data_IF_706824643306
#
_entry.id   IF_706824643306
#
_cell.length_a   1.000
_cell.length_b   1.000
_cell.length_c   1.000
_cell.angle_alpha   90.00
_cell.angle_beta   90.00
_cell.angle_gamma   90.00
#
_symmetry.space_group_name_H-M   'P 1'
#
loop_
_entity.id
_entity.type
_entity.pdbx_description
1 polymer ?
#
# COMPACT_ATOMS: atom_id res chain seq x y z
N UNK A 1 -38.37 -9.41 -11.59
CA UNK A 1 -37.28 -9.26 -11.41
C UNK A 1 -36.66 -9.49 -11.38
N UNK A 2 -37.15 -9.54 -11.27
CA UNK A 2 -35.91 -9.48 -11.27
C UNK A 2 -35.56 -10.07 -11.13
N UNK A 3 -35.02 -9.79 -10.65
CA UNK A 3 -34.32 -9.84 -10.95
C UNK A 3 -33.74 -10.16 -10.79
N UNK A 4 -33.63 -10.19 -10.91
CA UNK A 4 -32.99 -9.59 -10.29
C UNK A 4 -32.40 -9.88 -10.24
N UNK A 5 -31.75 -10.28 -10.19
CA UNK A 5 -31.44 -10.48 -9.85
C UNK A 5 -30.14 -10.94 -9.82
N UNK A 6 -30.65 -11.06 -9.94
CA UNK A 6 -29.32 -10.89 -10.22
C UNK A 6 -29.03 -10.34 -10.22
N UNK A 7 -28.85 -10.11 -10.07
CA UNK A 7 -27.79 -9.40 -10.59
C UNK A 7 -27.30 -9.22 -9.48
N UNK A 8 -27.11 -10.31 -9.17
CA UNK A 8 -26.19 -9.70 -9.04
C UNK A 8 -25.36 -9.89 -8.64
N UNK A 9 -25.26 -10.68 -9.06
CA UNK A 9 -24.71 -10.99 -9.24
C UNK A 9 -23.54 -10.47 -8.79
N UNK A 10 -22.93 -9.94 -8.76
CA UNK A 10 -22.16 -9.53 -8.76
C UNK A 10 -21.27 -9.60 -8.76
N UNK A 11 -20.47 -9.53 -8.87
CA UNK A 11 -19.82 -9.13 -9.41
C UNK A 11 -18.41 -9.73 -8.58
N UNK A 12 -18.09 -11.52 -8.20
CA UNK A 12 -17.33 -11.74 -7.90
C UNK A 12 -16.05 -11.10 -8.04
N UNK A 13 -15.77 -10.95 -9.54
CA UNK A 13 -14.73 -10.76 -10.24
C UNK A 13 -14.21 -9.24 -10.47
N UNK A 14 -14.08 -8.64 -9.10
CA UNK A 14 -13.37 -7.04 -8.96
C UNK A 14 -12.42 -7.30 -9.14
N UNK A 15 -11.55 -6.33 -9.40
CA UNK A 15 -9.91 -6.42 -9.79
C UNK A 15 -9.55 -4.57 -9.15
N UNK A 16 -9.08 -4.81 -8.23
CA UNK A 16 -8.69 -3.74 -7.51
C UNK A 16 -6.85 -3.21 -8.09
N UNK A 17 -6.59 -1.88 -8.88
CA UNK A 17 -5.89 -2.11 -9.44
C UNK A 17 -4.48 -1.56 -8.56
N UNK A 18 -3.26 -1.40 -8.21
CA UNK A 18 -2.32 -1.37 -7.47
C UNK A 18 -1.11 -0.42 -8.21
N UNK A 19 -1.04 0.78 -7.80
CA UNK A 19 0.01 1.55 -7.80
C UNK A 19 1.54 2.10 -7.36
N UNK A 20 2.32 2.45 -8.22
CA UNK A 20 3.79 2.63 -7.29
C UNK A 20 3.39 3.78 -6.60
N UNK A 21 3.73 3.75 -5.14
CA UNK A 21 3.80 5.24 -3.82
C UNK A 21 4.67 6.14 -4.22
N UNK A 22 5.89 6.10 -4.71
CA UNK A 22 6.78 6.68 -5.02
C UNK A 22 7.96 6.09 -6.03
N UNK A 23 8.25 7.15 -6.92
CA UNK A 23 9.37 6.47 -7.98
C UNK A 23 10.32 5.82 -7.38
N UNK A 24 10.90 4.83 -7.77
CA UNK A 24 12.07 3.95 -6.71
C UNK A 24 11.77 2.42 -7.53
N UNK A 25 12.51 1.95 -6.60
CA UNK A 25 12.98 0.52 -7.33
C UNK A 25 11.77 -0.55 -6.62
N UNK A 26 11.30 -1.26 -7.34
CA UNK A 26 10.29 -2.43 -7.12
C UNK A 26 10.64 -3.32 -6.07
N UNK A 27 10.41 -3.63 -5.20
CA UNK A 27 10.68 -5.05 -4.58
C UNK A 27 9.40 -6.15 -4.28
N UNK A 28 9.60 -7.27 -4.75
CA UNK A 28 8.53 -8.03 -3.99
C UNK A 28 8.76 -8.86 -2.57
N UNK A 29 7.73 -8.64 -2.31
CA UNK A 29 7.53 -8.88 -0.78
C UNK A 29 8.14 -9.41 0.09
N UNK A 30 8.87 -10.90 -0.67
CA UNK A 30 9.46 -11.60 0.06
C UNK A 30 10.93 -11.65 0.00
N UNK A 31 11.26 -10.48 -0.72
CA UNK A 31 12.76 -9.41 -0.50
C UNK A 31 12.73 -8.48 0.33
N UNK A 32 11.70 -8.38 1.30
CA UNK A 32 11.62 -6.97 2.04
C UNK A 32 12.86 -7.37 3.38
N UNK A 33 13.61 -6.59 3.71
CA UNK A 33 14.43 -7.04 4.97
C UNK A 33 13.65 -7.41 6.00
N UNK A 34 13.16 -8.00 6.21
CA UNK A 34 11.80 -8.15 7.56
C UNK A 34 11.02 -9.17 7.49
N UNK A 35 11.41 -10.37 8.33
CA UNK A 35 10.68 -11.20 8.27
C UNK A 35 9.31 -11.48 8.20
N UNK A 36 8.22 -10.56 9.31
CA UNK A 36 7.53 -10.10 9.45
C UNK A 36 6.64 -9.88 7.97
N UNK A 37 7.04 -9.68 6.89
CA UNK A 37 6.73 -8.92 6.16
C UNK A 37 7.25 -9.94 4.58
N UNK A 38 8.47 -10.25 4.86
CA UNK A 38 8.50 -11.15 3.79
C UNK A 38 8.36 -12.36 3.77
N UNK A 39 7.86 -12.90 5.10
CA UNK A 39 6.89 -14.03 5.42
C UNK A 39 5.48 -14.27 5.24
N UNK A 40 4.92 -12.99 4.60
CA UNK A 40 3.18 -12.58 4.34
C UNK A 40 2.88 -12.80 5.83
N UNK A 41 3.39 -12.86 6.90
CA UNK A 41 2.69 -12.61 8.21
C UNK A 41 1.67 -11.65 8.53
N UNK A 42 1.50 -10.20 8.02
CA UNK A 42 0.48 -9.40 7.68
C UNK A 42 0.08 -9.77 6.33
N UNK A 43 0.26 -10.67 5.36
CA UNK A 43 -0.37 -10.41 3.92
C UNK A 43 0.64 -10.45 2.98
N UNK A 44 0.03 -10.82 1.52
CA UNK A 44 0.94 -10.28 0.16
C UNK A 44 0.94 -9.16 -0.07
N UNK A 45 2.10 -8.99 -1.06
CA UNK A 45 1.96 -7.27 -1.07
C UNK A 45 3.54 -7.14 -1.69
N UNK A 46 3.64 -5.80 -1.60
CA UNK A 46 5.18 -5.61 -2.58
C UNK A 46 5.87 -4.57 -1.72
N UNK A 47 7.07 -3.85 -2.05
CA UNK A 47 7.50 -2.44 -1.75
C UNK A 47 8.02 -1.70 -2.36
N UNK A 48 8.58 -0.65 -2.67
CA UNK A 48 9.17 0.17 -3.17
C UNK A 48 10.13 0.78 -2.24
N UNK A 49 11.58 1.14 -3.14
CA UNK A 49 12.48 2.03 -2.35
C UNK A 49 12.71 3.37 -3.07
N UNK A 50 11.88 4.07 -2.20
CA UNK A 50 11.37 5.25 -3.04
C UNK A 50 12.96 6.50 -3.22
N UNK A 51 12.79 7.10 -4.39
CA UNK A 51 13.67 8.05 -4.76
C UNK A 51 13.20 9.73 -4.20
N UNK A 52 11.76 9.73 -3.76
CA UNK A 52 11.57 11.00 -3.65
C UNK A 52 11.17 11.01 -2.43
N UNK A 53 10.66 11.80 -1.60
CA UNK A 53 10.07 12.50 -0.27
C UNK A 53 8.48 12.42 -0.63
N UNK A 54 7.89 12.32 -1.92
CA UNK A 54 6.43 12.69 -1.60
C UNK A 54 6.27 10.96 -2.02
N UNK A 55 5.32 10.86 -1.07
CA UNK A 55 4.32 9.12 -0.81
C UNK A 55 3.20 9.50 -1.60
N UNK A 56 2.41 8.70 -2.32
CA UNK A 56 0.96 9.06 -2.54
C UNK A 56 0.42 7.55 -2.81
N UNK A 57 -1.39 7.33 -2.55
CA UNK A 57 -1.70 6.26 -2.52
C UNK A 57 -1.72 5.15 -3.26
N UNK A 58 -1.29 3.90 -2.68
CA UNK A 58 -1.47 2.84 -3.33
C UNK A 58 -2.84 2.52 -4.31
N UNK A 59 -4.11 3.27 -4.19
CA UNK A 59 -5.13 2.42 -4.70
C UNK A 59 -6.23 4.04 -4.32
N UNK A 60 -7.01 3.64 -5.55
CA UNK A 60 -8.20 4.54 -4.99
C UNK A 60 -9.52 3.76 -4.13
N UNK A 61 -9.25 4.50 -3.50
CA UNK A 61 -9.92 4.04 -1.80
C UNK A 61 -10.66 5.21 -0.81
N UNK A 62 -10.76 4.82 0.56
CA UNK A 62 -11.00 5.31 1.25
C UNK A 62 -10.11 4.94 2.57
N UNK A 63 -9.55 6.33 3.05
CA UNK A 63 -8.52 6.06 4.52
C UNK A 63 -9.62 5.91 5.65
N UNK A 64 -8.91 4.29 6.12
CA UNK A 64 -10.05 3.96 7.34
C UNK A 64 -9.02 4.03 8.55
N UNK A 65 -7.64 4.03 8.27
CA UNK A 65 -6.97 4.69 9.75
C UNK A 65 -5.80 5.49 9.77
N UNK A 66 -5.57 6.25 10.43
CA UNK A 66 -4.00 6.67 10.50
C UNK A 66 -3.67 6.28 11.71
N UNK A 67 -2.07 5.90 11.89
CA UNK A 67 -1.41 4.99 12.92
C UNK A 67 -0.80 6.82 13.75
N UNK A 68 -0.90 7.17 14.93
CA UNK A 68 -0.90 8.07 15.95
C UNK A 68 0.85 7.81 15.60
N UNK A 69 1.80 7.21 15.14
CA UNK A 69 3.13 7.43 15.03
C UNK A 69 3.40 8.09 13.53
N UNK A 70 2.17 7.63 12.64
CA UNK A 70 2.10 8.40 11.11
C UNK A 70 3.08 7.69 10.69
N UNK A 71 3.72 6.13 10.69
CA UNK A 71 4.24 5.68 9.69
C UNK A 71 3.83 4.73 9.11
N UNK A 72 2.47 5.02 9.36
CA UNK A 72 1.52 3.71 8.89
C UNK A 72 -0.12 4.45 8.31
N UNK A 73 -0.88 3.71 7.17
CA UNK A 73 -1.97 4.66 6.92
C UNK A 73 -2.95 3.30 6.85
N UNK A 74 -4.00 3.15 6.77
CA UNK A 74 -4.70 1.87 6.29
C UNK A 74 -5.63 2.36 5.31
N UNK A 75 -6.15 1.75 3.67
CA UNK A 75 -7.21 1.95 2.73
C UNK A 75 -7.79 1.06 2.45
N UNK A 76 -8.84 1.43 2.24
CA UNK A 76 -10.41 0.04 2.00
C UNK A 76 -9.98 0.56 0.11
N UNK A 77 -10.33 -0.39 -0.26
CA UNK A 77 -11.19 -0.04 -1.72
C UNK A 77 -11.63 -2.05 -2.14
N UNK A 78 -12.77 -1.61 -2.28
CA UNK A 78 -13.68 -2.58 -3.02
C UNK A 78 -13.89 -3.95 -2.25
N UNK A 79 -13.27 -3.69 -0.69
CA UNK A 79 -13.45 -4.77 -0.17
C UNK A 79 -11.81 -5.16 -0.03
N UNK A 80 -10.76 -4.64 -0.24
CA UNK A 80 -9.60 -4.87 -0.50
C UNK A 80 -8.86 -4.18 0.93
N UNK A 81 -8.36 -4.50 2.08
CA UNK A 81 -7.71 -3.89 3.06
C UNK A 81 -6.37 -3.46 3.04
N UNK A 82 -5.83 -2.30 2.45
CA UNK A 82 -4.11 -2.18 2.18
C UNK A 82 -4.03 -1.19 3.34
N UNK A 83 -2.66 -1.94 3.71
CA UNK A 83 -1.78 -1.04 4.83
C UNK A 83 -0.21 -0.86 3.82
N UNK A 84 -0.07 0.96 4.01
CA UNK A 84 0.79 1.18 3.66
C UNK A 84 1.89 1.60 4.83
N UNK A 85 2.98 0.50 4.60
CA UNK A 85 3.71 0.65 6.00
C UNK A 85 4.98 1.39 5.44
N UNK A 86 5.38 2.82 6.22
CA UNK A 86 6.74 3.47 5.56
C UNK A 86 7.71 3.16 6.36
N UNK A 87 8.45 2.42 5.78
CA UNK A 87 10.38 2.37 6.30
C UNK A 87 9.78 0.97 7.48
N UNK A 88 10.92 0.37 7.75
CA UNK A 88 11.11 -0.98 8.75
C UNK A 88 11.61 -0.55 10.27
N UNK A 89 10.92 -0.79 11.54
CA UNK A 89 11.15 -0.39 12.44
C UNK A 89 10.67 1.34 13.03
N UNK A 90 9.71 1.63 11.50
CA UNK A 90 9.76 3.53 12.05
C UNK A 90 9.28 3.63 13.11
N UNK A 91 8.37 2.82 13.67
CA UNK A 91 7.48 3.06 14.41
C UNK A 91 8.40 3.55 15.78
N UNK A 92 9.29 3.40 16.09
CA UNK A 92 10.25 3.79 16.96
C UNK A 92 10.73 5.42 16.83
N UNK A 93 10.20 5.99 15.65
CA UNK A 93 10.56 7.15 15.73
C UNK A 93 9.72 8.39 15.48
N UNK A 94 8.47 7.47 16.61
CA UNK A 94 7.57 8.64 17.18
C UNK A 94 7.20 9.44 16.02
N UNK A 95 6.94 9.41 14.69
CA UNK A 95 6.36 10.05 13.70
C UNK A 95 7.38 11.34 13.39
N UNK A 96 8.46 11.57 13.74
CA UNK A 96 9.20 12.42 13.28
C UNK A 96 9.67 12.93 11.95
N UNK A 97 9.74 11.61 11.40
CA UNK A 97 10.34 11.85 9.85
C UNK A 97 9.10 12.01 9.08
N UNK A 98 7.45 11.64 9.33
CA UNK A 98 6.50 11.53 8.46
C UNK A 98 5.81 12.63 8.98
N UNK A 99 5.03 13.14 7.51
CA UNK A 99 4.05 14.19 7.82
C UNK A 99 2.93 13.31 6.59
N UNK A 100 1.93 12.91 7.15
CA UNK A 100 0.51 12.38 6.94
C UNK A 100 -0.43 13.74 6.15
N UNK A 101 -0.53 13.44 5.13
CA UNK A 101 -1.73 14.88 4.71
C UNK A 101 -2.88 14.62 4.31
N UNK A 102 -3.66 13.23 4.80
CA UNK A 102 -4.87 12.59 4.84
C UNK A 102 -5.29 12.59 6.00
N UNK A 103 -6.89 12.29 6.19
CA UNK A 103 -7.19 11.81 7.27
C UNK A 103 -8.51 10.85 7.49
N UNK A 104 -8.61 9.87 8.55
CA UNK A 104 -9.83 8.97 8.40
C UNK A 104 -10.94 9.55 7.40
N UNK A 105 -11.46 8.29 7.04
CA UNK A 105 -12.64 8.77 6.19
C UNK A 105 -12.38 9.70 4.71
N UNK A 106 -11.46 10.16 4.61
CA UNK A 106 -10.83 10.98 3.25
C UNK A 106 -10.82 10.28 2.03
N UNK A 107 -11.53 10.27 0.95
CA UNK A 107 -11.52 9.19 -0.25
C UNK A 107 -9.96 9.82 -0.81
N UNK A 108 -9.39 8.88 -1.66
CA UNK A 108 -8.57 8.95 -2.38
C UNK A 108 -8.12 8.13 -3.79
N UNK A 109 -6.92 8.45 -4.07
CA UNK A 109 -6.96 8.13 -6.06
C UNK A 109 -5.71 7.82 -5.89
N UNK A 110 -5.16 7.27 -6.43
CA UNK A 110 -3.29 6.65 -6.79
C UNK A 110 -2.41 8.19 -7.03
N UNK A 111 -3.59 9.39 -7.47
CA UNK A 111 -3.00 10.68 -7.69
C UNK A 111 -2.39 11.51 -6.27
N UNK A 112 -3.41 10.87 -5.41
CA UNK A 112 -3.13 11.51 -3.86
C UNK A 112 -2.13 11.43 -3.30
N UNK A 113 -1.40 12.61 -2.86
CA UNK A 113 -0.34 12.30 -2.12
C UNK A 113 -0.89 12.15 -0.60
N UNK A 114 -0.50 11.33 -0.27
CA UNK A 114 -0.92 10.94 1.35
C UNK A 114 0.05 11.26 2.33
N UNK A 115 1.75 11.27 2.03
CA UNK A 115 2.66 11.72 3.05
C UNK A 115 3.87 12.54 2.38
N UNK A 116 4.57 12.72 3.49
CA UNK A 116 6.05 13.05 2.82
C UNK A 116 6.92 12.75 3.95
N UNK A 117 7.50 12.18 3.67
CA UNK A 117 9.22 11.26 4.59
C UNK A 117 10.10 12.02 4.33
N UNK A 118 10.71 12.27 5.05
CA UNK A 118 12.13 12.55 5.55
C UNK A 118 13.30 11.52 5.10
N UNK A 119 13.67 11.44 4.25
CA UNK A 119 14.39 10.00 3.46
C UNK A 119 15.65 10.06 4.27
N UNK A 120 16.01 11.38 4.24
CA UNK A 120 17.66 11.57 5.07
C UNK A 120 17.19 11.44 6.97
N UNK A 121 16.65 11.38 7.65
CA UNK A 121 16.32 11.51 8.79
C UNK A 121 16.12 9.74 8.90
N UNK A 122 15.21 9.11 8.38
CA UNK A 122 15.56 7.52 8.28
C UNK A 122 16.82 6.78 7.63
N UNK A 123 17.91 7.40 6.99
CA UNK A 123 19.01 7.67 6.63
C UNK A 123 19.63 7.67 8.10
N UNK A 124 19.28 8.94 8.52
CA UNK A 124 20.63 8.88 9.75
C UNK A 124 20.13 8.29 11.05
N UNK A 125 18.81 7.93 11.56
CA UNK A 125 18.50 6.78 12.18
C UNK A 125 18.92 5.30 11.63
N UNK A 126 19.29 4.85 10.67
CA UNK A 126 19.73 3.92 10.30
C UNK A 126 18.65 2.66 9.74
N UNK A 127 17.47 3.12 9.47
CA UNK A 127 16.62 2.55 9.65
C UNK A 127 16.23 2.33 7.87
N UNK A 128 15.33 1.33 7.51
CA UNK A 128 15.37 0.90 5.82
C UNK A 128 14.23 1.39 5.50
N UNK A 129 14.03 2.37 4.68
CA UNK A 129 12.98 3.25 3.85
C UNK A 129 12.42 2.53 2.76
N UNK A 130 12.38 1.36 3.21
CA UNK A 130 11.09 0.31 2.04
C UNK A 130 9.73 0.86 2.63
N UNK A 131 8.85 1.75 1.25
CA UNK A 131 7.88 2.11 1.45
C UNK A 131 6.67 0.23 1.15
N UNK A 132 6.30 0.03 2.13
CA UNK A 132 5.71 -1.24 1.98
C UNK A 132 4.10 -1.53 1.73
N UNK A 133 3.56 -1.74 1.20
CA UNK A 133 2.31 -2.10 0.72
C UNK A 133 2.03 -3.48 1.00
N UNK A 134 1.01 -3.94 2.16
CA UNK A 134 0.44 -5.14 1.96
C UNK A 134 -0.85 -4.94 2.28
N UNK A 135 -1.24 -6.33 1.67
CA UNK A 135 -3.11 -6.17 1.33
C UNK A 135 -3.16 -7.56 2.89
N UNK A 136 -3.42 -6.31 3.65
CA UNK A 136 -3.84 -7.56 4.95
C UNK A 136 -4.86 -8.74 5.41
N UNK A 137 -6.07 -8.36 4.39
CA UNK A 137 -6.86 -9.52 4.34
C UNK A 137 -6.72 -10.19 3.18
N UNK A 138 -5.69 -10.26 2.28
CA UNK A 138 -5.46 -11.20 1.01
C UNK A 138 -6.04 -12.83 1.58
N UNK A 139 -5.58 -13.40 2.45
CA UNK A 139 -5.98 -14.44 2.82
C UNK A 139 -7.51 -14.72 2.54
N UNK A 140 -8.09 -14.18 2.79
CA UNK A 140 -9.81 -14.20 2.80
C UNK A 140 -10.45 -13.53 1.25
N UNK A 141 -9.81 -12.29 1.34
CA UNK A 141 -10.26 -11.72 -0.20
C UNK A 141 -9.95 -12.20 -1.57
N UNK A 142 -8.70 -11.84 -1.85
CA UNK A 142 -8.16 -12.18 -3.05
C UNK A 142 -7.86 -13.53 -3.88
N UNK A 143 -8.50 -13.80 -4.76
CA UNK A 143 -8.26 -14.96 -5.43
C UNK A 143 -6.55 -14.98 -5.96
N UNK A 144 -6.17 -13.88 -6.57
CA UNK A 144 -5.02 -14.04 -7.24
C UNK A 144 -4.10 -12.62 -7.44
N UNK A 145 -2.89 -12.07 -7.65
CA UNK A 145 -2.87 -10.71 -8.26
C UNK A 145 -1.52 -11.45 -9.35
N UNK A 146 -2.09 -10.33 -10.52
CA UNK A 146 -1.35 -10.30 -11.07
C UNK A 146 -0.48 -9.01 -11.36
N UNK A 147 1.19 -10.04 -11.54
CA UNK A 147 2.29 -8.40 -11.31
C UNK A 147 2.45 -7.98 -12.48
N UNK A 148 2.91 -6.75 -12.82
CA UNK A 148 3.03 -5.94 -14.02
C UNK A 148 4.21 -5.17 -13.36
N UNK A 149 4.27 -4.82 -12.28
CA UNK A 149 5.91 -3.88 -12.21
C UNK A 149 7.49 -5.11 -12.28
N UNK A 150 8.03 -4.54 -12.39
CA UNK A 150 9.45 -4.95 -12.31
C UNK A 150 10.70 -3.55 -12.52
N UNK A 151 11.52 -3.97 -11.63
CA UNK A 151 12.87 -3.22 -11.20
C UNK A 151 12.49 -1.22 -10.99
N UNK A 152 12.69 -0.51 -11.92
CA UNK A 152 12.80 0.85 -11.28
C UNK A 152 11.29 1.19 -12.15
N UNK A 153 10.40 1.94 -11.01
CA UNK A 153 9.30 2.27 -11.57
C UNK A 153 8.70 3.74 -11.45
N UNK A 154 7.91 4.57 -12.17
CA UNK A 154 7.28 5.79 -11.76
C UNK A 154 6.52 5.70 -10.51
N UNK A 155 6.33 7.01 -9.95
CA UNK A 155 5.13 7.30 -9.30
C UNK A 155 4.21 6.94 -10.29
N UNK A 156 3.30 6.52 -9.40
CA UNK A 156 1.66 6.26 -10.12
C UNK A 156 1.76 5.14 -11.26
N UNK A 157 3.00 4.27 -11.33
CA UNK A 157 3.11 3.07 -12.50
C UNK A 157 2.00 2.04 -11.65
N UNK A 158 1.39 1.74 -12.81
CA UNK A 158 0.31 0.92 -12.15
C UNK A 158 1.51 -1.11 -12.08
N UNK A 159 1.49 -0.92 -10.54
CA UNK A 159 2.19 -2.07 -10.18
C UNK A 159 1.72 -3.91 -10.37
N UNK A 160 0.09 -3.83 -10.08
CA UNK A 160 -0.41 -4.89 -9.93
C UNK A 160 -2.13 -4.66 -10.22
N UNK A 161 -2.85 -5.74 -10.73
CA UNK A 161 -3.68 -6.11 -10.46
C UNK A 161 -4.33 -6.96 -9.64
N UNK A 162 -5.04 -6.93 -8.06
CA UNK A 162 -5.63 -7.48 -7.85
C UNK A 162 -7.00 -8.07 -7.45
N UNK A 163 -7.43 -9.55 -8.14
CA UNK A 163 -8.56 -10.10 -8.62
C UNK A 163 -8.71 -10.64 -7.11
N UNK A 164 -10.31 -9.99 -7.12
CA UNK A 164 -10.74 -10.18 -5.75
C UNK A 164 -11.55 -11.37 -5.61
N UNK A 165 -12.26 -12.53 -4.88
CA UNK A 165 -12.85 -13.59 -4.87
C UNK A 165 -14.60 -12.91 -5.37
#
# INVERSE_FOLDING_TARGET
>A
MFNFFKKKTEPKNKVVEIYAVAPGQFVPIDQVEDPVFSKKMMGDGFAILPDSAAIYSPVTGKVVSVFPTQHALGIESDGLDVLLHMGIDTVELNGEPFDISVQENQSVTSSTQVATVDLAALDNAGKNNAMIVVFTNSDTVVDHIEWIADGQVQANALVAKVHLK
#
